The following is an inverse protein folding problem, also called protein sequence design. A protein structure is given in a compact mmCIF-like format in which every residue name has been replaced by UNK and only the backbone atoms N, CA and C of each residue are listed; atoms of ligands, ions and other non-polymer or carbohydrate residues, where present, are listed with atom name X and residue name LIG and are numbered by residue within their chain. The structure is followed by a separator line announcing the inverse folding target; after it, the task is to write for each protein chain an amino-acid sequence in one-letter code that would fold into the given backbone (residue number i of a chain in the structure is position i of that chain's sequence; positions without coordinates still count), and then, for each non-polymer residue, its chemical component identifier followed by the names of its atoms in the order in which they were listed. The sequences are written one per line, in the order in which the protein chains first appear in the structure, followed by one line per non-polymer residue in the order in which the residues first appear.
data_IF_741564315587
#
_entry.id   IF_741564315587
#
_cell.length_a   1.000
_cell.length_b   1.000
_cell.length_c   1.000
_cell.angle_alpha   90.00
_cell.angle_beta   90.00
_cell.angle_gamma   90.00
#
_symmetry.space_group_name_H-M   'P 1'
#
loop_
_entity.id
_entity.type
_entity.pdbx_description
1 polymer ?
#
# COMPACT_ATOMS: atom_id res chain seq x y z
N UNK A 1 8.33 75.65 -6.41
CA UNK A 1 8.87 74.21 -6.24
C UNK A 1 7.72 73.63 -5.25
N UNK A 2 7.11 72.27 -6.60
CA UNK A 2 5.87 71.13 -5.28
C UNK A 2 5.61 70.52 -6.61
N UNK A 3 6.46 69.79 -7.09
CA UNK A 3 6.45 68.42 -8.26
C UNK A 3 5.72 67.47 -7.46
N UNK A 4 4.33 67.25 -7.66
CA UNK A 4 3.11 66.59 -7.97
C UNK A 4 3.47 65.00 -8.34
N UNK A 5 4.42 64.32 -7.52
CA UNK A 5 4.33 63.28 -8.62
C UNK A 5 3.04 62.36 -8.16
N UNK A 6 2.17 62.21 -9.77
CA UNK A 6 0.93 61.06 -9.48
C UNK A 6 1.44 59.85 -9.99
N UNK A 7 1.78 59.05 -8.83
CA UNK A 7 1.90 57.71 -8.83
C UNK A 7 0.71 57.02 -9.32
N UNK A 8 1.25 56.38 -10.51
CA UNK A 8 0.57 55.52 -11.64
C UNK A 8 0.07 54.51 -10.96
N UNK A 9 -0.74 54.36 -9.97
CA UNK A 9 -1.37 52.81 -9.82
C UNK A 9 -1.99 51.98 -10.79
N UNK A 10 -1.78 51.42 -11.93
CA UNK A 10 -2.25 50.50 -12.41
C UNK A 10 -3.55 49.87 -11.78
N UNK A 11 -4.75 49.66 -12.43
CA UNK A 11 -5.69 48.97 -11.94
C UNK A 11 -5.21 47.51 -12.01
N UNK A 12 -5.23 46.79 -10.87
CA UNK A 12 -4.75 45.44 -11.20
C UNK A 12 -5.68 44.22 -11.97
N UNK A 13 -5.46 44.03 -12.99
CA UNK A 13 -6.85 43.66 -13.74
C UNK A 13 -7.57 42.11 -12.80
N UNK A 14 -8.17 41.64 -11.90
CA UNK A 14 -7.98 40.42 -11.45
C UNK A 14 -7.61 39.39 -12.23
N UNK A 15 -6.95 38.69 -12.34
CA UNK A 15 -6.56 37.63 -13.06
C UNK A 15 -7.72 36.81 -13.01
N UNK A 16 -7.86 35.83 -14.85
CA UNK A 16 -9.47 35.00 -14.57
C UNK A 16 -9.50 34.12 -13.27
N UNK A 17 -9.99 33.58 -13.55
CA UNK A 17 -9.61 32.92 -11.69
C UNK A 17 -9.91 30.96 -12.48
N UNK A 18 -10.40 31.12 -13.83
CA UNK A 18 -9.79 29.87 -14.53
C UNK A 18 -8.99 30.26 -15.34
N UNK A 19 -7.56 29.76 -15.25
CA UNK A 19 -6.53 29.20 -15.91
C UNK A 19 -6.82 27.68 -16.57
N UNK A 20 -6.87 27.51 -17.69
CA UNK A 20 -6.76 26.16 -18.45
C UNK A 20 -5.65 25.53 -17.64
N UNK A 21 -4.57 25.80 -17.68
CA UNK A 21 -3.18 25.09 -17.03
C UNK A 21 -3.49 23.95 -15.81
N UNK A 22 -4.46 23.68 -15.82
CA UNK A 22 -5.07 22.51 -15.04
C UNK A 22 -4.31 21.21 -15.92
N UNK A 23 -4.11 20.07 -15.37
CA UNK A 23 -2.89 19.44 -15.60
C UNK A 23 -3.92 18.66 -16.92
N UNK A 24 -4.62 18.63 -17.78
CA UNK A 24 -5.08 18.38 -18.63
C UNK A 24 -5.24 19.01 -20.07
N UNK A 25 -4.57 20.28 -20.10
CA UNK A 25 -4.20 21.21 -21.31
C UNK A 25 -2.54 20.81 -21.15
N UNK A 26 -1.99 20.07 -21.09
CA UNK A 26 -0.69 19.34 -21.79
C UNK A 26 -1.51 17.73 -22.11
N UNK A 27 -1.18 17.65 -24.06
CA UNK A 27 -1.90 16.50 -24.32
C UNK A 27 -1.32 15.19 -23.97
N UNK A 28 -1.84 13.90 -24.54
CA UNK A 28 -1.51 13.16 -24.10
C UNK A 28 -0.62 12.09 -23.15
N UNK A 29 0.69 13.11 -23.36
CA UNK A 29 1.70 12.72 -22.48
C UNK A 29 1.89 13.30 -21.09
N UNK A 30 1.40 14.12 -20.68
CA UNK A 30 0.72 14.36 -19.44
C UNK A 30 0.28 12.85 -18.45
N UNK A 31 -1.24 13.24 -18.99
CA UNK A 31 -1.66 11.58 -18.80
C UNK A 31 -0.94 10.52 -18.09
N UNK A 32 0.08 10.38 -19.63
CA UNK A 32 0.71 9.24 -19.55
C UNK A 32 1.84 8.96 -18.26
N UNK A 33 2.40 9.90 -18.01
CA UNK A 33 3.62 10.66 -17.32
C UNK A 33 2.81 10.17 -15.28
N UNK A 34 1.39 10.82 -15.64
CA UNK A 34 0.93 10.30 -14.32
C UNK A 34 0.36 8.87 -13.91
N UNK A 35 -0.10 8.22 -15.28
CA UNK A 35 -0.37 7.04 -14.97
C UNK A 35 1.01 6.18 -14.53
N UNK A 36 2.15 6.30 -15.47
CA UNK A 36 3.54 5.70 -15.16
C UNK A 36 3.89 5.82 -13.75
N UNK A 37 3.60 7.29 -12.97
CA UNK A 37 3.75 7.59 -11.92
C UNK A 37 3.70 6.52 -10.85
N UNK A 38 1.97 6.50 -10.87
CA UNK A 38 1.37 5.54 -10.17
C UNK A 38 1.65 3.95 -10.60
N UNK A 39 1.73 3.21 -11.46
CA UNK A 39 2.71 2.09 -12.02
C UNK A 39 3.95 1.94 -11.22
N UNK A 40 4.72 2.98 -11.58
CA UNK A 40 6.39 2.64 -10.88
C UNK A 40 5.97 2.62 -9.16
N UNK A 41 5.12 3.34 -8.57
CA UNK A 41 4.89 3.47 -7.59
C UNK A 41 4.53 2.37 -6.53
N UNK A 42 3.75 1.61 -7.43
CA UNK A 42 2.85 0.25 -7.07
C UNK A 42 3.49 -0.67 -7.40
N UNK A 43 4.83 -0.81 -8.21
CA UNK A 43 5.75 -1.78 -8.77
C UNK A 43 7.13 -1.84 -7.37
N UNK A 44 7.30 -0.80 -6.91
CA UNK A 44 8.26 -0.29 -5.72
C UNK A 44 7.08 -1.27 -4.14
N UNK A 45 6.14 -0.64 -4.24
CA UNK A 45 5.55 -1.39 -2.94
C UNK A 45 5.35 -2.70 -3.11
N UNK A 46 5.39 -3.39 -3.65
CA UNK A 46 4.62 -4.47 -4.58
C UNK A 46 5.99 -5.22 -4.22
N UNK A 47 7.34 -4.84 -4.95
CA UNK A 47 8.43 -5.50 -4.73
C UNK A 47 8.94 -4.98 -3.39
N UNK A 48 8.85 -4.24 -2.15
CA UNK A 48 9.30 -4.01 -0.96
C UNK A 48 8.12 -5.02 0.07
N UNK A 49 6.99 -5.28 -0.48
CA UNK A 49 6.42 -6.12 0.35
C UNK A 49 6.27 -7.60 0.00
N UNK A 50 7.09 -7.91 -1.04
CA UNK A 50 7.15 -9.68 -1.94
C UNK A 50 8.34 -9.42 -0.82
N UNK A 51 9.92 -8.44 -1.08
CA UNK A 51 10.92 -9.22 -0.45
C UNK A 51 11.28 -9.33 1.08
N UNK A 52 10.17 -8.43 1.62
CA UNK A 52 10.01 -8.54 3.17
C UNK A 52 9.57 -9.54 3.49
N UNK A 53 8.48 -9.68 3.25
CA UNK A 53 7.66 -11.22 3.55
C UNK A 53 8.23 -12.29 3.22
N UNK A 54 8.61 -12.60 2.37
CA UNK A 54 9.66 -13.38 1.39
C UNK A 54 10.26 -13.51 2.44
N UNK A 55 11.90 -12.44 3.49
CA UNK A 55 12.51 -12.71 4.29
C UNK A 55 12.26 -13.31 5.90
N UNK A 56 10.67 -12.47 5.82
CA UNK A 56 9.86 -12.96 7.43
C UNK A 56 9.81 -14.38 7.38
N UNK A 57 8.98 -14.60 6.19
CA UNK A 57 8.50 -15.97 6.18
C UNK A 57 9.78 -17.66 6.05
N UNK A 58 11.18 -16.70 5.56
CA UNK A 58 12.25 -17.60 5.71
C UNK A 58 12.60 -17.44 6.66
N UNK A 59 13.04 -16.45 8.03
CA UNK A 59 13.05 -16.29 9.38
C UNK A 59 12.52 -16.92 10.41
N UNK A 60 10.98 -17.30 10.10
CA UNK A 60 9.85 -17.63 10.79
C UNK A 60 9.76 -18.99 10.74
N UNK A 61 9.67 -19.64 11.70
CA UNK A 61 8.56 -21.45 11.90
C UNK A 61 7.26 -20.61 11.66
N UNK A 62 6.65 -21.74 11.29
CA UNK A 62 5.10 -22.26 10.92
C UNK A 62 4.64 -21.87 12.27
N UNK A 63 4.83 -22.46 13.37
CA UNK A 63 4.21 -22.16 14.50
C UNK A 63 4.36 -20.34 15.42
N UNK A 64 5.20 -19.51 14.47
CA UNK A 64 5.43 -18.13 15.16
C UNK A 64 4.59 -17.79 13.65
N UNK A 65 3.93 -18.08 13.04
CA UNK A 65 2.69 -17.70 11.84
C UNK A 65 1.23 -18.01 12.44
N UNK A 66 1.04 -19.15 12.81
CA UNK A 66 -0.37 -19.70 12.70
C UNK A 66 -0.22 -20.47 14.42
N UNK A 67 -1.40 -19.90 15.63
CA UNK A 67 -1.19 -20.45 16.13
C UNK A 67 -1.66 -22.22 16.05
N UNK A 68 -1.54 -23.05 16.99
CA UNK A 68 -1.36 -24.40 17.53
C UNK A 68 -3.09 -24.77 17.15
N UNK A 69 -2.92 -26.03 16.17
CA UNK A 69 -4.70 -26.78 15.98
C UNK A 69 -5.05 -25.52 15.01
N UNK A 70 -4.82 -24.11 15.09
CA UNK A 70 -5.99 -23.60 14.35
C UNK A 70 -4.89 -22.96 12.82
N UNK A 71 -5.43 -22.68 11.55
CA UNK A 71 -4.83 -22.05 10.79
C UNK A 71 -5.07 -20.42 10.88
N UNK A 72 -5.50 -20.08 11.90
CA UNK A 72 -5.52 -18.32 12.46
C UNK A 72 -4.18 -17.75 12.82
N UNK A 73 -3.73 -16.70 11.64
CA UNK A 73 -2.27 -16.10 12.10
C UNK A 73 -2.54 -15.43 13.76
N UNK A 74 -1.32 -15.72 14.29
CA UNK A 74 -1.10 -15.38 16.10
C UNK A 74 -0.73 -13.86 15.41
N UNK A 75 -1.50 -12.82 16.47
CA UNK A 75 -0.63 -11.27 16.74
C UNK A 75 0.05 -11.06 16.33
N UNK A 76 0.91 -11.62 16.37
CA UNK A 76 2.57 -11.22 16.50
C UNK A 76 2.72 -11.26 15.16
N UNK A 77 2.52 -12.27 14.32
CA UNK A 77 2.45 -12.29 12.87
C UNK A 77 1.81 -10.93 12.07
N UNK A 78 0.43 -11.01 12.54
CA UNK A 78 -0.72 -9.51 11.86
C UNK A 78 0.61 -8.75 12.33
N UNK A 79 0.43 -8.33 13.79
CA UNK A 79 1.82 -6.97 13.59
C UNK A 79 2.35 -6.49 12.65
N UNK A 80 3.70 -7.93 12.71
CA UNK A 80 4.99 -7.62 11.61
C UNK A 80 4.22 -6.93 10.00
N UNK A 81 3.04 -8.15 9.41
CA UNK A 81 2.69 -7.75 8.48
C UNK A 81 2.01 -6.12 8.46
N UNK A 82 1.35 -5.83 9.15
CA UNK A 82 0.73 -4.18 9.75
C UNK A 82 2.23 -3.33 9.30
N UNK A 83 3.23 -3.34 9.98
CA UNK A 83 4.44 -2.86 9.95
C UNK A 83 5.25 -2.72 8.59
N UNK A 84 5.04 -4.14 7.62
CA UNK A 84 5.64 -4.16 6.71
C UNK A 84 4.78 -3.21 5.47
N UNK A 85 3.22 -3.81 5.20
CA UNK A 85 2.86 -2.56 4.51
C UNK A 85 2.63 -1.07 4.82
N UNK A 86 2.78 -0.73 6.09
CA UNK A 86 2.30 0.54 6.24
C UNK A 86 3.85 1.20 5.74
N UNK A 87 4.94 0.71 6.54
CA UNK A 87 6.29 0.66 5.69
C UNK A 87 6.36 0.92 4.14
N UNK A 88 6.27 -0.03 3.27
CA UNK A 88 5.95 -0.32 1.89
C UNK A 88 5.40 0.97 1.50
N UNK A 89 3.98 0.97 1.82
CA UNK A 89 3.28 2.49 1.24
C UNK A 89 3.63 3.88 1.19
N UNK A 90 4.14 3.77 2.24
CA UNK A 90 5.13 4.81 2.94
C UNK A 90 6.15 5.20 1.91
N UNK A 91 7.07 4.38 1.37
CA UNK A 91 7.72 4.32 -0.26
C UNK A 91 7.08 4.42 -1.25
N UNK A 92 5.98 3.44 -1.24
CA UNK A 92 5.01 3.66 -2.63
C UNK A 92 4.95 5.20 -2.81
N UNK A 93 4.13 5.76 -1.79
CA UNK A 93 3.73 7.21 -1.70
C UNK A 93 4.58 7.98 -2.06
N UNK A 94 5.51 8.20 -1.56
CA UNK A 94 6.86 8.70 -1.60
C UNK A 94 7.14 8.76 -3.48
N UNK A 95 7.75 7.49 -3.59
CA UNK A 95 7.99 7.81 -4.61
C UNK A 95 6.94 8.06 -5.95
N UNK A 96 5.85 7.41 -6.36
CA UNK A 96 4.96 8.06 -6.75
C UNK A 96 4.59 10.01 -6.58
N UNK A 97 4.98 10.55 -5.71
CA UNK A 97 4.68 12.09 -5.16
C UNK A 97 6.16 12.17 -6.01
N UNK A 98 7.39 12.14 -5.59
CA UNK A 98 8.53 12.41 -6.67
C UNK A 98 8.47 12.40 -8.38
N UNK A 99 7.80 11.39 -8.90
CA UNK A 99 7.74 11.63 -10.31
C UNK A 99 7.14 12.08 -10.97
N UNK A 100 5.29 12.29 -10.12
CA UNK A 100 4.55 13.10 -10.60
C UNK A 100 4.79 14.47 -10.67
N UNK A 101 4.92 14.91 -9.22
CA UNK A 101 5.29 16.34 -8.88
C UNK A 101 4.05 16.91 -9.65
N UNK A 102 3.00 16.69 -8.73
CA UNK A 102 1.54 16.75 -9.10
C UNK A 102 0.85 16.02 -8.51
N UNK A 103 -0.07 17.74 -7.62
CA UNK A 103 -1.44 17.05 -6.67
C UNK A 103 -2.22 15.65 -7.25
N UNK A 104 -2.20 15.29 -8.61
CA UNK A 104 -3.13 14.75 -9.36
C UNK A 104 -3.07 13.04 -8.75
N UNK A 105 -1.64 12.71 -9.08
CA UNK A 105 -0.99 11.70 -8.98
C UNK A 105 -1.69 10.90 -7.66
N UNK A 106 -1.54 11.63 -6.38
CA UNK A 106 -1.87 10.96 -4.95
C UNK A 106 -3.29 10.61 -4.88
N UNK A 107 -4.40 11.72 -6.14
CA UNK A 107 -5.63 11.84 -6.07
C UNK A 107 -6.28 9.89 -6.45
N UNK A 108 -5.16 10.00 -7.17
CA UNK A 108 -5.80 8.98 -8.32
C UNK A 108 -4.90 7.38 -7.07
N UNK A 109 -4.32 7.99 -6.61
CA UNK A 109 -3.60 6.33 -5.95
C UNK A 109 -4.31 6.61 -5.01
N UNK A 110 -5.05 7.61 -4.26
CA UNK A 110 -6.56 7.59 -3.28
C UNK A 110 -7.13 6.47 -3.41
N UNK A 111 -8.11 7.13 -4.44
CA UNK A 111 -8.75 6.57 -4.97
C UNK A 111 -8.82 4.73 -5.03
N UNK A 112 -7.88 4.46 -5.84
CA UNK A 112 -7.46 3.06 -6.09
C UNK A 112 -7.56 2.35 -4.48
N UNK A 113 -6.87 2.91 -3.65
CA UNK A 113 -7.16 2.13 -2.55
C UNK A 113 -8.63 2.46 -1.44
N UNK A 114 -9.27 3.30 -1.64
CA UNK A 114 -10.62 3.46 -0.98
C UNK A 114 -11.33 2.23 -1.95
N UNK A 115 -11.06 2.12 -3.53
CA UNK A 115 -11.80 0.92 -3.67
C UNK A 115 -11.77 -0.29 -3.53
N UNK A 116 -10.36 -0.66 -3.13
CA UNK A 116 -9.54 -1.56 -2.33
C UNK A 116 -10.09 -1.88 -0.86
N UNK A 117 -10.19 -0.97 -0.08
CA UNK A 117 -11.14 -0.74 1.24
C UNK A 117 -12.72 -1.41 0.99
N UNK A 118 -13.38 -1.25 -0.38
CA UNK A 118 -14.46 -1.11 -0.13
C UNK A 118 -14.48 -2.34 -0.67
N UNK A 119 -13.78 -3.01 -1.43
CA UNK A 119 -13.47 -4.51 -2.13
C UNK A 119 -13.32 -5.32 -0.42
N UNK A 120 -12.44 -4.76 0.46
CA UNK A 120 -11.91 -5.61 1.12
C UNK A 120 -13.10 -6.06 2.31
N UNK A 121 -14.21 -4.70 2.48
CA UNK A 121 -15.12 -5.09 3.44
C UNK A 121 -16.07 -5.53 2.69
N UNK A 122 -16.38 -5.58 1.42
CA UNK A 122 -17.11 -6.51 0.82
C UNK A 122 -17.15 -7.88 1.25
N UNK A 123 -15.58 -8.64 1.31
CA UNK A 123 -15.23 -9.98 1.56
C UNK A 123 -15.30 -10.20 2.65
N UNK A 124 -15.51 -9.29 3.63
CA UNK A 124 -15.49 -9.58 5.09
C UNK A 124 -16.86 -9.91 5.74
N UNK A 125 -17.97 -9.05 4.59
CA UNK A 125 -19.24 -9.03 5.29
C UNK A 125 -19.81 -10.57 4.50
N UNK A 126 -18.98 -10.99 3.55
CA UNK A 126 -19.72 -12.55 3.10
C UNK A 126 -18.59 -13.96 3.48
N UNK A 127 -17.59 -13.55 4.46
CA UNK A 127 -16.79 -14.74 4.46
C UNK A 127 -17.74 -15.66 5.62
N UNK A 128 -19.24 -15.37 6.29
CA UNK A 128 -20.06 -16.12 7.12
C UNK A 128 -20.09 -17.62 6.47
N UNK A 129 -20.04 -17.85 5.50
CA UNK A 129 -20.32 -18.88 4.70
C UNK A 129 -19.27 -19.94 4.06
N UNK A 130 -18.53 -19.82 4.70
CA UNK A 130 -17.07 -20.76 4.13
C UNK A 130 -16.76 -21.50 5.10
N UNK A 131 -17.43 -23.07 5.06
CA UNK A 131 -17.07 -24.10 5.66
C UNK A 131 -15.66 -24.00 6.60
N UNK A 132 -15.85 -24.18 7.77
CA UNK A 132 -15.06 -24.41 8.56
C UNK A 132 -12.96 -25.07 8.21
N UNK A 133 -12.53 -25.20 7.98
CA UNK A 133 -11.36 -25.56 7.80
C UNK A 133 -10.67 -26.78 8.91
N UNK A 134 -10.27 -27.63 8.06
CA UNK A 134 -10.35 -28.95 9.19
C UNK A 134 -8.78 -28.35 9.90
N UNK A 135 -8.83 -29.26 11.46
CA UNK A 135 -7.83 -28.28 12.03
C UNK A 135 -6.58 -28.51 11.53
N UNK A 136 -5.42 -27.24 12.48
CA UNK A 136 -4.19 -27.78 11.60
C UNK A 136 -3.42 -28.67 12.25
N UNK A 137 -2.56 -30.08 11.40
CA UNK A 137 -1.78 -30.70 12.00
C UNK A 137 -1.17 -30.20 13.36
N UNK A 138 -0.18 -30.98 13.17
CA UNK A 138 0.80 -30.65 14.29
C UNK A 138 1.99 -30.37 13.25
N UNK A 139 3.20 -30.02 14.16
CA UNK A 139 4.14 -29.36 13.36
C UNK A 139 5.03 -30.88 12.67
N UNK A 140 5.41 -31.68 13.61
CA UNK A 140 5.19 -33.20 13.24
C UNK A 140 4.77 -34.45 12.48
N UNK A 141 3.18 -34.18 12.70
CA UNK A 141 2.47 -34.52 11.67
C UNK A 141 2.71 -34.12 10.00
N UNK A 142 2.42 -32.76 10.25
CA UNK A 142 3.42 -32.15 8.96
C UNK A 142 4.19 -32.39 8.11
N UNK A 143 5.71 -32.85 9.39
CA UNK A 143 6.92 -33.21 8.45
C UNK A 143 6.74 -34.36 8.23
N UNK A 144 6.00 -35.29 9.02
CA UNK A 144 5.87 -36.92 8.34
C UNK A 144 5.13 -36.45 6.48
N UNK A 145 4.42 -35.55 6.84
CA UNK A 145 3.51 -35.56 5.70
C UNK A 145 4.35 -35.35 4.19
N UNK A 146 5.00 -34.67 4.42
CA UNK A 146 6.01 -33.54 3.87
C UNK A 146 7.24 -34.87 3.31
N UNK A 147 7.42 -35.88 4.21
CA UNK A 147 8.45 -36.74 3.96
C UNK A 147 7.81 -37.82 3.05
N UNK A 148 6.62 -37.88 3.45
CA UNK A 148 5.88 -39.14 2.32
C UNK A 148 5.48 -38.37 0.79
N UNK A 149 5.39 -37.53 0.87
CA UNK A 149 5.76 -36.19 -0.52
C UNK A 149 6.89 -36.41 -1.56
N UNK A 150 7.66 -36.25 -0.67
CA UNK A 150 9.10 -36.52 -0.85
C UNK A 150 9.59 -34.83 -1.10
N UNK A 151 8.81 -34.22 -0.49
CA UNK A 151 8.85 -32.77 -0.12
C UNK A 151 9.64 -31.88 0.85
N UNK A 152 10.59 -30.72 1.39
CA UNK A 152 11.01 -30.03 2.13
C UNK A 152 9.35 -29.60 3.40
N UNK A 153 9.70 -29.71 4.96
CA UNK A 153 8.68 -29.87 5.53
C UNK A 153 8.22 -28.46 5.63
N UNK A 154 9.35 -27.18 5.32
CA UNK A 154 8.95 -26.10 5.30
C UNK A 154 7.93 -25.71 4.07
N UNK A 155 8.44 -26.20 2.79
CA UNK A 155 7.90 -25.61 2.07
C UNK A 155 6.15 -26.62 1.94
N UNK A 156 6.30 -27.88 2.08
CA UNK A 156 4.45 -28.43 2.43
C UNK A 156 3.99 -27.51 3.46
N UNK A 157 4.29 -27.45 4.75
CA UNK A 157 3.56 -26.55 5.68
C UNK A 157 3.54 -25.25 5.27
N UNK A 158 4.16 -24.33 4.28
CA UNK A 158 3.59 -23.69 3.14
C UNK A 158 2.09 -23.39 2.40
N UNK A 159 2.77 -24.41 1.82
CA UNK A 159 1.03 -24.59 0.99
C UNK A 159 0.00 -24.91 1.32
N UNK A 160 0.29 -25.75 2.49
CA UNK A 160 -0.97 -25.96 2.92
C UNK A 160 -1.47 -24.70 3.79
N UNK A 161 -0.44 -24.10 4.38
CA UNK A 161 -1.24 -22.82 5.04
C UNK A 161 -1.66 -21.89 3.53
N UNK A 162 -0.81 -21.95 3.02
CA UNK A 162 -1.50 -21.12 1.60
C UNK A 162 -3.30 -21.47 1.50
N UNK A 163 -3.74 -22.79 1.71
CA UNK A 163 -4.69 -23.11 1.02
C UNK A 163 -5.55 -22.88 2.23
N UNK A 164 -5.40 -23.12 3.20
CA UNK A 164 -6.09 -23.01 4.41
C UNK A 164 -6.01 -21.60 5.34
N UNK A 165 -5.24 -21.06 5.42
CA UNK A 165 -5.02 -19.42 6.08
C UNK A 165 -6.21 -18.85 6.00
N UNK A 166 -6.78 -18.85 7.33
CA UNK A 166 -7.71 -17.67 7.85
C UNK A 166 -6.91 -16.57 8.08
N UNK A 167 -7.46 -15.01 7.40
CA UNK A 167 -7.02 -13.77 7.56
C UNK A 167 -8.31 -13.39 8.72
N UNK A 168 -7.85 -12.85 9.89
CA UNK A 168 -8.49 -12.65 10.36
C UNK A 168 -9.54 -11.36 10.34
N UNK A 169 -10.71 -10.81 9.94
CA UNK A 169 -11.27 -10.15 9.54
C UNK A 169 -11.42 -8.82 9.46
N UNK A 170 -10.63 -8.32 10.97
CA UNK A 170 -10.01 -6.59 10.90
C UNK A 170 -9.07 -6.74 10.12
N UNK A 171 -8.12 -7.45 10.08
CA UNK A 171 -7.10 -7.34 9.42
C UNK A 171 -7.01 -7.40 7.55
N UNK A 172 -7.93 -8.50 7.22
CA UNK A 172 -8.57 -7.19 5.43
C UNK A 172 -9.09 -6.12 5.12
N UNK A 173 -9.75 -5.69 6.60
CA UNK A 173 -10.16 -3.94 6.75
C UNK A 173 -8.47 -2.92 6.83
N UNK A 174 -7.86 -3.59 7.83
CA UNK A 174 -6.40 -2.61 8.34
C UNK A 174 -5.59 -2.86 6.94
N UNK A 175 -5.12 -3.68 6.45
CA UNK A 175 -4.25 -4.04 5.49
C UNK A 175 -4.54 -2.95 4.36
N UNK A 176 -5.48 -2.69 3.49
CA UNK A 176 -5.85 -1.15 2.73
C UNK A 176 -6.04 0.41 3.38
N UNK A 177 -6.91 0.04 4.54
CA UNK A 177 -6.48 1.18 5.52
C UNK A 177 -4.87 1.84 5.10
N UNK A 178 -4.12 1.17 6.06
CA UNK A 178 -2.72 1.16 6.72
C UNK A 178 -1.94 1.77 5.00
N UNK A 179 -2.24 0.82 4.04
CA UNK A 179 -1.71 1.31 2.51
C UNK A 179 -1.97 2.91 2.63
N UNK A 180 -3.36 3.07 2.13
CA UNK A 180 -4.26 4.48 2.10
C UNK A 180 -3.02 5.35 2.92
N UNK A 181 -2.95 5.01 4.40
CA UNK A 181 -2.61 6.35 5.08
C UNK A 181 -1.01 6.40 5.38
N UNK A 182 0.02 5.02 4.73
CA UNK A 182 0.85 5.09 4.07
C UNK A 182 1.39 5.85 3.16
N UNK A 183 0.74 5.60 2.16
CA UNK A 183 0.62 6.34 1.04
C UNK A 183 0.68 7.95 0.66
N UNK A 184 -0.35 8.16 1.70
CA UNK A 184 -0.62 9.80 2.23
C UNK A 184 0.35 10.08 2.74
N UNK A 185 1.07 9.38 4.25
CA UNK A 185 2.44 9.98 4.44
C UNK A 185 3.64 10.15 3.85
N UNK A 186 3.76 9.06 2.81
CA UNK A 186 5.01 8.91 2.26
C UNK A 186 5.06 10.32 1.27
N UNK A 187 3.50 10.55 0.72
CA UNK A 187 3.66 11.88 -0.27
C UNK A 187 3.64 13.00 0.38
N UNK A 188 3.39 13.30 1.60
CA UNK A 188 3.39 14.43 2.26
C UNK A 188 5.24 14.50 2.89
N UNK A 189 5.87 13.64 2.71
CA UNK A 189 7.18 13.51 3.26
C UNK A 189 8.37 14.04 2.33
N UNK A 190 7.62 13.27 0.73
CA UNK A 190 8.61 13.86 -0.45
C UNK A 190 8.74 14.94 -0.96
N UNK A 191 7.13 15.66 -0.56
CA UNK A 191 6.85 17.13 -0.60
C UNK A 191 7.75 17.88 0.17
N UNK A 192 8.11 17.75 1.37
CA UNK A 192 8.42 18.52 2.56
C UNK A 192 10.05 18.67 1.49
N UNK A 193 10.63 17.54 1.62
CA UNK A 193 11.89 17.71 0.78
C UNK A 193 11.94 18.04 0.00
N UNK A 194 11.22 18.79 -1.84
CA UNK A 194 11.23 18.96 -2.18
C UNK A 194 11.03 20.88 -1.85
N UNK A 195 10.53 21.16 -1.03
CA UNK A 195 10.26 22.40 -0.52
C UNK A 195 11.53 23.08 -0.22
N UNK A 196 12.13 21.87 1.23
CA UNK A 196 13.52 22.47 1.05
C UNK A 196 14.61 22.73 0.59
N UNK A 197 14.78 22.17 -1.20
CA UNK A 197 15.86 21.78 -1.90
C UNK A 197 15.46 23.36 -2.62
N UNK A 198 14.60 24.18 -2.78
CA UNK A 198 14.69 25.31 -3.45
C UNK A 198 14.40 26.56 -2.52
N UNK A 199 14.39 26.49 -0.89
CA UNK A 199 14.86 27.41 -0.05
C UNK A 199 16.16 28.00 0.07
#
# INVERSE_FOLDING_TARGET
MDETTISDTEPSTPRPAWRPDGPFAGGGLGVLRIALSVIVGYLIMAMLVMSTMFLAVQMMDIDAIFEQGFWVSTSRWNTIVVMISLLSAIAGGAVCERIANNRMGIRLLSIVFVVAMIGSLVTVLRSDSEPEPAPRPTTEALAAAAAEADQSPKLYAMIQAGKNAREPGWLKVANPACGFVGALLGSMLARRQTASRQS
#
